data_IF_954444536365
#
_entry.id   IF_954444536365
#
_cell.length_a   1.000
_cell.length_b   1.000
_cell.length_c   1.000
_cell.angle_alpha   90.00
_cell.angle_beta   90.00
_cell.angle_gamma   90.00
#
_symmetry.space_group_name_H-M   'P 1'
#
loop_
_entity.id
_entity.type
_entity.pdbx_description
1 polymer ?
#
# COMPACT_ATOMS: atom_id res chain seq x y z
N UNK A 1 18.00 -5.10 -9.62
CA UNK A 1 18.24 -6.17 -8.70
C UNK A 1 17.00 -5.43 -7.51
N UNK A 2 17.57 -4.86 -6.96
CA UNK A 2 16.39 -4.50 -5.03
C UNK A 2 15.11 -4.16 -5.82
N UNK A 3 14.50 -3.83 -6.60
CA UNK A 3 13.57 -3.32 -6.69
C UNK A 3 12.33 -4.99 -7.18
N UNK A 4 13.06 -5.31 -8.03
CA UNK A 4 12.39 -6.30 -8.68
C UNK A 4 12.23 -7.67 -7.44
N UNK A 5 13.37 -7.67 -6.25
CA UNK A 5 12.93 -8.70 -4.94
C UNK A 5 12.26 -7.79 -4.28
N UNK A 6 11.83 -6.69 -4.04
CA UNK A 6 10.72 -5.87 -3.47
C UNK A 6 9.46 -6.28 -3.85
N UNK A 7 9.34 -5.93 -5.29
CA UNK A 7 7.92 -6.38 -5.77
C UNK A 7 7.70 -8.20 -5.77
N UNK A 8 8.86 -9.03 -5.77
CA UNK A 8 8.34 -10.69 -5.67
C UNK A 8 8.34 -10.45 -4.17
N UNK A 9 8.66 -10.04 -3.30
CA UNK A 9 8.61 -10.38 -1.80
C UNK A 9 7.09 -9.48 -1.62
N UNK A 10 6.85 -8.43 -2.02
CA UNK A 10 5.38 -7.93 -1.78
C UNK A 10 4.20 -8.94 -2.35
N UNK A 11 4.60 -9.22 -4.05
CA UNK A 11 3.56 -10.42 -4.56
C UNK A 11 3.19 -11.43 -3.86
N UNK A 12 4.75 -12.75 -2.90
CA UNK A 12 4.36 -13.11 -2.38
C UNK A 12 3.84 -13.29 -1.33
N UNK A 13 3.50 -12.45 -0.54
CA UNK A 13 3.26 -11.96 1.26
C UNK A 13 1.53 -11.85 0.70
N UNK A 14 1.24 -10.83 -0.62
CA UNK A 14 -0.31 -11.04 -0.88
C UNK A 14 -0.77 -12.43 -1.20
N UNK A 15 -0.13 -13.44 -1.75
CA UNK A 15 -0.49 -14.99 -2.30
C UNK A 15 -1.00 -15.39 -0.94
N UNK A 16 -0.47 -15.59 0.48
CA UNK A 16 -0.23 -16.00 1.88
C UNK A 16 -2.25 -16.47 2.00
N UNK A 17 -2.12 -17.71 2.56
CA UNK A 17 -3.59 -18.08 2.81
C UNK A 17 -4.17 -16.79 4.20
N UNK A 18 -5.12 -16.31 3.80
CA UNK A 18 -5.95 -15.25 4.57
C UNK A 18 -5.34 -13.94 4.74
N UNK A 19 -4.15 -13.87 3.07
CA UNK A 19 -4.49 -12.38 2.92
C UNK A 19 -6.03 -11.48 1.84
N UNK A 20 -6.23 -10.96 2.51
CA UNK A 20 -6.77 -9.93 1.95
C UNK A 20 -6.22 -8.31 1.52
N UNK A 21 -5.82 -8.96 -0.30
CA UNK A 21 -5.13 -8.04 -1.12
C UNK A 21 -6.20 -7.15 -1.55
N UNK A 22 -6.92 -5.24 -1.27
CA UNK A 22 -7.81 -4.84 -2.19
C UNK A 22 -7.06 -5.22 -3.64
N UNK A 23 -8.15 -5.53 -4.58
CA UNK A 23 -8.22 -5.27 -5.59
C UNK A 23 -8.69 -3.59 -6.33
N UNK A 24 -7.88 -3.48 -7.77
CA UNK A 24 -8.32 -2.11 -7.79
C UNK A 24 -9.85 -1.85 -8.10
N UNK A 25 -10.53 -2.99 -7.83
CA UNK A 25 -12.07 -2.66 -7.78
C UNK A 25 -12.57 -2.30 -6.38
N UNK A 26 -11.62 -2.24 -5.31
CA UNK A 26 -11.79 -2.23 -4.36
C UNK A 26 -11.70 -0.70 -3.73
N UNK A 27 -11.05 0.05 -5.01
CA UNK A 27 -10.57 1.42 -4.82
C UNK A 27 -11.30 1.91 -5.06
N UNK A 28 -11.76 3.23 -4.25
CA UNK A 28 -12.20 4.40 -4.78
C UNK A 28 -11.57 5.34 -5.46
N UNK A 29 -11.31 6.03 -6.72
CA UNK A 29 -10.70 6.31 -7.45
C UNK A 29 -10.58 8.12 -7.18
N UNK A 30 -11.59 8.58 -6.69
CA UNK A 30 -11.75 9.73 -6.54
C UNK A 30 -10.92 9.71 -5.18
N UNK A 31 -10.99 9.09 -4.32
CA UNK A 31 -10.22 9.38 -3.14
C UNK A 31 -8.26 8.91 -3.38
N UNK A 32 -8.47 8.55 -4.21
CA UNK A 32 -6.68 7.98 -4.64
C UNK A 32 -5.80 9.17 -5.09
N UNK A 33 -5.08 9.53 -4.72
CA UNK A 33 -4.18 10.91 -4.91
C UNK A 33 -2.71 9.98 -5.62
N UNK A 34 -2.10 9.68 -7.00
CA UNK A 34 -1.10 9.48 -7.05
C UNK A 34 0.20 10.32 -6.77
N UNK A 35 1.01 10.19 -6.33
CA UNK A 35 2.23 11.05 -5.40
C UNK A 35 3.31 10.58 -6.45
N UNK A 36 3.64 11.89 -7.16
CA UNK A 36 5.07 11.97 -8.26
C UNK A 36 6.68 11.36 -7.67
N UNK A 37 6.70 12.66 -6.30
CA UNK A 37 7.25 12.43 -5.56
C UNK A 37 6.91 12.13 -4.19
N UNK A 38 8.24 11.48 -4.12
CA UNK A 38 8.23 10.65 -2.32
C UNK A 38 8.32 11.71 -1.23
N UNK A 39 7.12 12.13 -0.12
CA UNK A 39 7.39 12.86 0.85
C UNK A 39 8.75 12.91 1.53
N UNK A 40 9.67 12.96 1.40
CA UNK A 40 10.35 12.89 2.36
C UNK A 40 10.68 13.24 3.67
N UNK A 41 9.45 13.97 3.85
CA UNK A 41 9.47 14.88 5.25
C UNK A 41 7.91 14.21 6.10
N UNK A 42 7.51 12.59 5.44
CA UNK A 42 6.59 12.74 5.95
C UNK A 42 6.83 11.52 7.47
N UNK A 43 5.98 12.17 8.69
CA UNK A 43 6.47 11.47 9.70
C UNK A 43 6.55 9.92 9.94
N UNK A 44 7.15 9.27 9.95
CA UNK A 44 7.12 7.37 9.89
C UNK A 44 6.23 6.91 11.79
N UNK A 45 6.30 7.87 12.43
CA UNK A 45 5.47 7.69 13.39
C UNK A 45 4.29 8.49 13.77
N UNK A 46 3.46 8.79 12.58
CA UNK A 46 2.00 9.31 12.51
C UNK A 46 1.44 8.25 12.69
N UNK A 47 0.63 8.49 13.68
CA UNK A 47 -0.72 7.27 14.67
C UNK A 47 -1.92 7.42 12.96
N UNK A 48 -2.13 6.10 12.42
CA UNK A 48 -2.98 6.36 11.29
C UNK A 48 -4.40 6.60 12.00
N UNK A 49 -5.14 7.20 11.43
CA UNK A 49 -6.82 7.09 12.16
C UNK A 49 -7.43 5.80 11.75
N UNK A 50 -7.91 5.67 12.75
CA UNK A 50 -8.91 4.57 12.96
C UNK A 50 -9.85 4.00 11.93
N UNK A 51 -10.05 3.10 10.86
CA UNK A 51 -11.05 2.93 9.97
C UNK A 51 -12.40 3.64 10.80
N UNK A 52 -12.88 4.22 10.54
CA UNK A 52 -14.43 4.50 10.80
C UNK A 52 -15.73 3.20 10.25
N UNK A 53 -16.38 2.62 10.92
CA UNK A 53 -16.87 1.33 10.41
C UNK A 53 -18.04 1.76 9.74
#
# INVERSE_FOLDING_TARGET
>A
AALAAAVAHGAAAVQLPGSVMPTPADLVPSAVVATRRVPADHPLDRPLPEPVP
#
